data_IF_821965246840
#
_entry.id   IF_821965246840
#
_cell.length_a   1.000
_cell.length_b   1.000
_cell.length_c   1.000
_cell.angle_alpha   90.00
_cell.angle_beta   90.00
_cell.angle_gamma   90.00
#
_symmetry.space_group_name_H-M   'P 1'
#
loop_
_entity.id
_entity.type
_entity.pdbx_description
1 polymer ?
#
# COMPACT_ATOMS: atom_id res chain seq x y z
N UNK A 1 33.20 -16.76 44.89
CA UNK A 1 32.63 -17.09 43.80
C UNK A 1 33.11 -17.91 42.95
N UNK A 2 32.79 -19.50 42.96
CA UNK A 2 33.09 -20.63 42.60
C UNK A 2 34.09 -20.29 41.22
N UNK A 3 34.61 -20.34 40.45
CA UNK A 3 35.41 -20.34 39.11
C UNK A 3 34.15 -20.77 38.49
N UNK A 4 33.73 -21.82 38.23
CA UNK A 4 32.64 -22.39 37.33
C UNK A 4 31.32 -21.10 37.05
N UNK A 5 31.07 -20.62 38.38
CA UNK A 5 30.04 -19.32 38.27
C UNK A 5 30.46 -18.07 37.70
N UNK A 6 31.27 -17.97 37.67
CA UNK A 6 32.15 -16.65 36.75
C UNK A 6 32.25 -17.07 35.33
N UNK A 7 32.74 -18.26 35.21
CA UNK A 7 32.75 -18.73 33.34
C UNK A 7 31.02 -18.47 32.93
N UNK A 8 30.40 -19.10 33.42
CA UNK A 8 28.64 -19.17 33.29
C UNK A 8 27.76 -17.78 33.13
N UNK A 9 28.56 -17.01 34.17
CA UNK A 9 28.00 -15.95 34.13
C UNK A 9 28.45 -15.00 33.11
N UNK A 10 29.83 -15.25 32.74
CA UNK A 10 30.91 -14.77 31.49
C UNK A 10 29.90 -14.33 30.19
N UNK A 11 29.70 -16.13 29.65
CA UNK A 11 29.11 -16.59 28.75
C UNK A 11 27.59 -16.12 28.26
N UNK A 12 27.22 -16.01 29.59
CA UNK A 12 25.47 -15.59 29.58
C UNK A 12 25.50 -13.81 29.38
N UNK A 13 26.40 -13.04 29.78
CA UNK A 13 26.75 -11.62 29.56
C UNK A 13 27.58 -11.73 28.11
N UNK A 14 28.13 -12.33 27.54
CA UNK A 14 28.95 -12.14 26.12
C UNK A 14 27.50 -13.02 25.28
N UNK A 15 26.63 -14.08 25.79
CA UNK A 15 25.67 -14.09 24.50
C UNK A 15 24.60 -12.98 24.81
N UNK A 16 24.31 -12.37 25.80
CA UNK A 16 23.24 -11.29 25.51
C UNK A 16 23.89 -9.91 25.30
N UNK A 17 25.44 -9.80 24.83
CA UNK A 17 25.55 -8.44 24.11
C UNK A 17 25.83 -8.98 22.85
N UNK A 18 26.00 -10.27 22.27
CA UNK A 18 25.67 -10.48 21.04
C UNK A 18 24.52 -10.49 20.38
N UNK A 19 23.11 -10.71 21.47
CA UNK A 19 21.35 -10.73 21.22
C UNK A 19 21.62 -9.39 21.02
N UNK A 20 21.80 -8.47 21.92
CA UNK A 20 22.02 -6.95 21.91
C UNK A 20 22.44 -6.22 20.55
N UNK A 21 23.41 -6.94 20.03
CA UNK A 21 24.48 -6.19 18.85
C UNK A 21 23.56 -6.47 17.48
N UNK A 22 23.20 -8.06 17.69
CA UNK A 22 22.64 -8.45 16.24
C UNK A 22 20.83 -7.74 16.55
N UNK A 23 19.97 -7.73 17.57
CA UNK A 23 19.66 -6.41 17.28
C UNK A 23 19.67 -5.16 16.90
N UNK A 24 20.20 -4.87 17.47
CA UNK A 24 20.90 -3.32 16.76
C UNK A 24 21.24 -3.20 15.71
N UNK A 25 22.18 -4.48 14.75
CA UNK A 25 22.39 -3.86 13.95
C UNK A 25 21.25 -4.62 12.68
N UNK A 26 20.28 -5.43 13.20
CA UNK A 26 18.94 -5.75 12.45
C UNK A 26 18.33 -4.38 12.49
N UNK A 27 18.37 -3.56 13.43
CA UNK A 27 17.00 -2.22 13.86
C UNK A 27 18.32 -1.34 12.86
N UNK A 28 19.76 -1.28 13.25
CA UNK A 28 20.08 -0.42 11.92
C UNK A 28 20.19 -0.65 10.53
N UNK A 29 20.00 -1.81 10.24
CA UNK A 29 19.72 -2.08 8.74
C UNK A 29 18.22 -1.68 8.12
N UNK A 30 17.58 -2.11 9.31
CA UNK A 30 16.13 -1.93 8.91
C UNK A 30 15.68 0.07 8.60
N UNK A 31 16.27 0.51 9.93
CA UNK A 31 16.25 1.99 9.68
C UNK A 31 18.16 2.62 9.14
N UNK A 32 18.65 1.91 7.93
CA UNK A 32 19.73 2.65 7.12
C UNK A 32 18.57 4.04 7.05
N UNK A 33 19.75 5.29 6.93
CA UNK A 33 18.82 6.25 6.05
C UNK A 33 19.02 6.00 4.63
N UNK A 34 17.38 5.84 3.57
CA UNK A 34 17.45 5.53 2.81
C UNK A 34 18.57 6.79 1.68
N UNK A 35 19.42 6.13 1.21
CA UNK A 35 20.54 6.99 0.30
C UNK A 35 19.53 6.96 -1.25
N UNK A 36 19.33 8.20 -0.95
CA UNK A 36 18.86 8.49 -2.49
C UNK A 36 17.47 9.63 -2.41
N UNK A 37 17.37 10.14 -1.53
CA UNK A 37 16.26 11.36 -1.42
C UNK A 37 17.12 12.54 -2.39
N UNK A 38 15.54 13.89 -2.61
CA UNK A 38 16.58 14.79 -2.96
C UNK A 38 17.48 15.67 -1.71
N UNK A 39 18.98 15.40 -1.92
CA UNK A 39 20.28 15.78 -1.43
C UNK A 39 19.86 16.84 -0.55
N UNK A 40 18.93 17.36 -0.54
CA UNK A 40 19.01 18.68 0.29
C UNK A 40 17.63 18.49 1.30
N UNK A 41 16.78 17.49 1.12
CA UNK A 41 16.08 16.87 2.39
C UNK A 41 16.79 16.29 3.71
N UNK A 42 16.69 16.59 4.69
CA UNK A 42 16.95 15.74 5.77
C UNK A 42 16.60 14.80 5.55
N UNK A 43 18.17 13.90 5.92
CA UNK A 43 17.69 12.07 5.97
C UNK A 43 16.63 11.74 7.18
N UNK A 44 15.55 10.39 6.53
CA UNK A 44 14.47 10.21 7.33
C UNK A 44 14.23 8.74 7.81
N UNK A 45 13.50 8.52 8.84
CA UNK A 45 13.41 6.67 9.28
C UNK A 45 11.83 6.56 9.08
N UNK A 46 10.94 5.39 9.06
CA UNK A 46 10.60 5.15 9.81
C UNK A 46 9.88 4.99 11.31
N UNK A 47 9.21 5.57 11.83
CA UNK A 47 8.74 5.32 13.15
C UNK A 47 7.39 5.02 13.36
N UNK A 48 7.61 3.71 14.14
CA UNK A 48 6.25 2.26 14.43
C UNK A 48 5.18 3.21 14.59
N UNK A 49 3.77 3.52 14.40
CA UNK A 49 2.61 3.61 15.08
C UNK A 49 2.42 3.14 15.94
N UNK A 50 1.89 1.53 14.72
CA UNK A 50 1.02 0.34 15.07
C UNK A 50 1.35 -0.61 14.50
N UNK A 51 1.77 -1.91 15.62
CA UNK A 51 2.29 -2.89 14.83
C UNK A 51 1.31 -4.45 15.15
N UNK A 52 1.44 -5.72 14.26
CA UNK A 52 0.47 -6.26 14.60
C UNK A 52 -0.73 -6.59 13.89
N UNK A 53 -0.82 -5.90 12.88
CA UNK A 53 -2.43 -5.46 12.25
C UNK A 53 -2.07 -6.61 10.52
N UNK A 54 -3.83 -7.23 10.45
CA UNK A 54 -3.93 -7.45 9.65
C UNK A 54 -4.28 -7.13 8.05
N UNK A 55 -3.00 -6.45 7.72
CA UNK A 55 -3.31 -6.00 6.63
C UNK A 55 -3.61 -4.38 6.03
N UNK A 56 -3.38 -3.72 6.95
CA UNK A 56 -3.72 -2.57 6.85
C UNK A 56 -3.62 -1.32 5.72
N UNK A 57 -4.46 -1.69 5.01
CA UNK A 57 -4.20 -1.40 3.29
C UNK A 57 -4.67 -0.06 3.55
N UNK A 58 -5.65 0.65 4.13
CA UNK A 58 -6.15 2.22 3.53
C UNK A 58 -6.39 2.96 4.69
N UNK A 59 -5.48 4.17 4.67
CA UNK A 59 -6.07 4.80 6.11
C UNK A 59 -6.55 5.96 5.57
N UNK A 60 -7.20 6.85 6.83
CA UNK A 60 -8.18 7.92 6.50
C UNK A 60 -8.07 9.06 8.19
N UNK A 61 -7.79 10.14 7.71
CA UNK A 61 -8.08 10.81 9.22
C UNK A 61 -8.92 11.54 9.22
N UNK A 62 -9.89 11.77 10.53
CA UNK A 62 -10.35 12.47 11.16
C UNK A 62 -10.19 14.10 11.59
N UNK A 63 -10.50 14.90 11.70
CA UNK A 63 -9.99 16.39 11.82
C UNK A 63 -9.75 16.49 13.29
N UNK A 64 -10.03 15.75 14.12
CA UNK A 64 -10.11 15.67 15.60
C UNK A 64 -9.07 14.44 16.15
N UNK A 65 -8.27 14.59 15.30
CA UNK A 65 -6.98 13.35 15.66
C UNK A 65 -7.07 11.82 15.48
N UNK A 66 -8.29 11.51 15.40
CA UNK A 66 -8.37 9.62 14.92
C UNK A 66 -8.18 9.07 13.52
N UNK A 67 -7.40 8.25 13.39
CA UNK A 67 -7.16 7.53 12.38
C UNK A 67 -7.72 6.65 12.27
N UNK A 68 -8.24 6.62 11.62
CA UNK A 68 -9.01 5.25 10.53
C UNK A 68 -8.65 4.24 10.01
N UNK A 69 -8.40 2.98 9.85
CA UNK A 69 -7.98 2.21 8.97
C UNK A 69 -8.65 0.72 8.60
N UNK A 70 -8.39 0.83 7.34
CA UNK A 70 -9.14 -1.09 6.93
C UNK A 70 -8.03 -1.80 6.89
N UNK A 71 -8.50 -3.08 7.46
CA UNK A 71 -7.80 -4.43 7.83
C UNK A 71 -8.24 -5.06 6.83
N UNK A 72 -7.09 -5.64 5.12
CA UNK A 72 -8.06 -5.74 4.01
C UNK A 72 -8.47 -7.51 4.27
N UNK A 73 -7.77 -8.41 5.28
CA UNK A 73 -8.03 -9.53 5.67
C UNK A 73 -8.80 -9.71 6.74
N UNK A 74 -9.82 -8.99 7.38
CA UNK A 74 -10.62 -9.12 8.27
C UNK A 74 -12.15 -8.33 8.12
N UNK A 75 -11.52 -7.57 6.99
CA UNK A 75 -12.91 -7.11 6.92
C UNK A 75 -13.38 -5.62 7.51
N UNK A 76 -12.35 -5.80 8.80
CA UNK A 76 -12.46 -4.37 9.97
C UNK A 76 -11.93 -3.26 9.37
N UNK A 77 -13.19 -2.05 9.78
CA UNK A 77 -12.39 -0.84 10.04
C UNK A 77 -11.73 -0.74 11.38
N UNK A 78 -10.59 -0.20 11.71
CA UNK A 78 -10.31 0.19 13.03
C UNK A 78 -9.84 1.26 13.33
N UNK A 79 -9.93 1.76 14.61
CA UNK A 79 -9.36 3.26 14.79
C UNK A 79 -7.98 3.19 16.16
N UNK A 80 -7.33 4.59 15.85
CA UNK A 80 -6.37 4.69 16.59
C UNK A 80 -7.08 5.92 17.30
N UNK A 81 -7.15 6.52 18.38
CA UNK A 81 -7.69 7.45 19.51
C UNK A 81 -6.33 7.69 19.85
N UNK A 82 -5.93 8.91 20.32
CA UNK A 82 -4.92 9.34 21.44
C UNK A 82 -3.63 8.61 21.03
N UNK A 83 -3.20 8.12 19.79
CA UNK A 83 -2.57 7.03 20.08
C UNK A 83 -2.69 5.85 20.29
N UNK A 84 -3.36 5.07 20.89
CA UNK A 84 -3.48 3.89 21.27
C UNK A 84 -4.71 3.13 20.31
N UNK A 85 -4.53 2.09 19.94
CA UNK A 85 -5.53 1.07 19.02
C UNK A 85 -6.35 0.93 19.86
N UNK A 86 -7.74 1.17 19.38
CA UNK A 86 -9.05 0.76 20.67
C UNK A 86 -9.90 -1.07 19.94
N UNK A 87 -9.22 -0.96 21.43
CA UNK A 87 -9.75 -3.49 20.77
C UNK A 87 -10.71 -2.92 20.37
N UNK A 88 -11.89 -2.54 20.39
CA UNK A 88 -13.19 -2.96 19.26
C UNK A 88 -13.10 -2.51 17.76
N UNK A 89 -13.06 -3.27 17.19
CA UNK A 89 -13.12 -2.42 15.56
C UNK A 89 -14.24 -1.45 15.74
N UNK A 90 -14.16 -0.35 14.74
CA UNK A 90 -15.42 0.80 14.45
C UNK A 90 -16.50 0.27 13.82
N UNK A 91 -16.28 -1.10 12.45
CA UNK A 91 -17.18 -1.31 12.03
C UNK A 91 -16.37 -2.53 11.45
N UNK A 92 -17.10 -3.81 11.26
CA UNK A 92 -16.90 -4.83 10.37
C UNK A 92 -17.49 -5.49 9.38
N UNK A 93 -17.40 -5.14 8.42
CA UNK A 93 -17.81 -5.88 7.07
C UNK A 93 -17.59 -7.15 6.86
N UNK A 94 -19.10 -7.71 6.62
CA UNK A 94 -19.24 -9.40 6.69
C UNK A 94 -19.41 -9.93 5.17
N UNK A 95 -19.03 -10.66 4.97
CA UNK A 95 -18.95 -11.13 3.55
C UNK A 95 -18.22 -10.72 2.80
N UNK A 96 -16.70 -10.26 3.36
CA UNK A 96 -16.00 -9.74 2.55
C UNK A 96 -14.87 -11.03 2.16
N UNK A 97 -14.84 -11.57 0.80
CA UNK A 97 -14.12 -12.19 -0.61
C UNK A 97 -12.69 -11.74 0.18
N UNK A 98 -12.05 -12.55 0.56
CA UNK A 98 -10.24 -12.22 0.48
C UNK A 98 -9.24 -12.66 -0.15
N UNK A 99 -9.72 -13.56 -1.33
CA UNK A 99 -8.95 -13.92 -2.01
C UNK A 99 -8.11 -13.26 -3.03
N UNK A 100 -6.58 -13.37 -3.07
CA UNK A 100 -5.76 -12.76 -4.06
C UNK A 100 -5.80 -11.39 -3.57
N UNK A 101 -5.92 -10.30 -4.41
CA UNK A 101 -6.02 -8.94 -4.41
C UNK A 101 -7.22 -8.79 -3.59
N UNK A 102 -8.35 -9.61 -3.26
CA UNK A 102 -9.71 -9.29 -2.96
C UNK A 102 -10.06 -8.97 -1.40
N UNK A 103 -10.84 -7.89 -0.72
CA UNK A 103 -10.76 -7.47 0.77
C UNK A 103 -11.84 -6.21 0.84
N UNK A 104 -11.30 -5.84 1.80
CA UNK A 104 -11.64 -4.90 2.45
C UNK A 104 -10.72 -3.40 2.08
N UNK A 105 -10.93 -2.85 0.82
CA UNK A 105 -9.68 -2.24 0.05
C UNK A 105 -9.32 -1.03 0.05
N UNK A 106 -10.77 0.30 0.37
CA UNK A 106 -10.31 1.44 0.24
C UNK A 106 -11.56 1.86 1.87
N UNK A 107 -11.03 3.11 2.14
CA UNK A 107 -11.09 3.66 3.26
C UNK A 107 -11.22 5.30 2.95
N UNK A 108 -12.59 5.82 2.97
CA UNK A 108 -12.48 7.60 3.68
C UNK A 108 -13.66 8.07 3.99
N UNK A 109 -13.19 9.19 4.88
CA UNK A 109 -14.06 9.84 5.57
C UNK A 109 -14.48 10.84 4.70
N UNK A 110 -15.88 11.30 5.09
CA UNK A 110 -16.60 12.55 4.57
C UNK A 110 -15.74 13.61 4.79
N UNK A 111 -16.02 14.31 4.06
CA UNK A 111 -15.01 15.77 4.36
C UNK A 111 -14.96 16.70 5.29
N UNK A 112 -16.46 16.17 6.17
CA UNK A 112 -16.85 17.47 7.53
C UNK A 112 -17.36 15.78 8.17
N UNK A 113 -16.88 15.00 8.17
CA UNK A 113 -16.60 13.93 9.50
C UNK A 113 -17.46 14.14 10.71
N UNK A 114 -16.59 15.51 11.05
CA UNK A 114 -17.44 15.58 12.31
C UNK A 114 -19.47 16.09 12.57
N UNK A 115 -19.55 16.63 11.52
CA UNK A 115 -20.87 16.99 11.02
C UNK A 115 -21.95 16.26 10.60
N UNK A 116 -20.91 15.56 9.72
CA UNK A 116 -21.94 14.51 8.33
C UNK A 116 -20.57 13.25 8.92
N UNK A 117 -21.14 12.67 9.92
CA UNK A 117 -20.35 10.91 9.90
C UNK A 117 -20.27 9.87 9.36
N UNK A 118 -19.79 10.51 8.41
CA UNK A 118 -19.78 8.73 7.67
C UNK A 118 -19.08 8.44 7.46
N UNK A 119 -18.38 7.01 7.27
CA UNK A 119 -17.53 6.31 6.49
C UNK A 119 -17.81 5.71 5.74
N UNK A 120 -16.80 5.76 4.52
CA UNK A 120 -17.28 5.07 3.07
C UNK A 120 -16.00 4.27 3.20
N UNK A 121 -16.16 2.90 2.93
CA UNK A 121 -15.53 1.63 2.44
C UNK A 121 -15.57 0.89 1.18
N UNK A 122 -14.50 0.43 0.57
CA UNK A 122 -14.84 -0.25 -0.60
C UNK A 122 -14.24 -1.51 -0.48
N UNK A 123 -15.39 -2.69 -0.88
CA UNK A 123 -15.52 -4.04 -0.30
C UNK A 123 -15.43 -4.62 -1.44
N UNK A 124 -14.69 -6.11 -1.24
CA UNK A 124 -14.92 -7.23 -2.26
C UNK A 124 -15.89 -8.09 -1.84
N UNK A 125 -17.18 -8.01 -1.86
CA UNK A 125 -18.63 -8.84 -1.45
C UNK A 125 -18.65 -10.41 -1.57
N UNK A 126 -18.68 -11.25 -0.79
CA UNK A 126 -19.60 -12.48 -1.36
C UNK A 126 -20.40 -12.77 -1.42
N UNK A 127 -21.46 -12.86 -1.80
CA UNK A 127 -22.98 -12.91 -2.04
C UNK A 127 -23.40 -14.43 -1.83
N UNK A 128 -23.09 -15.12 -0.96
CA UNK A 128 -23.28 -16.47 -0.75
C UNK A 128 -25.04 -16.68 -1.22
N UNK A 129 -25.97 -16.12 -1.58
CA UNK A 129 -27.36 -16.49 -1.33
C UNK A 129 -27.41 -16.26 -2.97
N UNK A 130 -26.66 -15.59 -3.68
CA UNK A 130 -26.73 -15.33 -4.89
C UNK A 130 -25.33 -16.37 -5.81
N UNK A 131 -24.66 -16.57 -5.37
CA UNK A 131 -23.42 -17.13 -5.60
C UNK A 131 -22.21 -16.29 -6.95
N UNK A 132 -22.42 -15.22 -6.38
CA UNK A 132 -21.94 -13.94 -6.93
C UNK A 132 -20.84 -13.11 -5.72
N UNK A 133 -19.71 -12.93 -6.92
CA UNK A 133 -18.66 -11.72 -5.71
C UNK A 133 -18.74 -10.51 -7.05
N UNK A 134 -18.60 -9.13 -6.38
CA UNK A 134 -18.67 -7.88 -6.48
C UNK A 134 -17.86 -7.48 -5.53
N UNK A 135 -17.47 -6.15 -6.60
CA UNK A 135 -16.86 -4.95 -5.51
C UNK A 135 -18.24 -4.08 -5.46
N UNK A 136 -18.01 -3.35 -4.05
CA UNK A 136 -19.08 -2.27 -3.63
C UNK A 136 -18.81 -1.06 -2.59
N UNK A 137 -19.14 -0.25 -2.90
CA UNK A 137 -18.87 1.13 -1.82
C UNK A 137 -20.16 0.78 -0.99
N UNK A 138 -19.66 0.77 0.58
CA UNK A 138 -20.32 0.74 1.68
C UNK A 138 -20.06 2.63 2.41
N UNK A 139 -20.90 3.12 2.52
CA UNK A 139 -21.32 4.00 3.61
C UNK A 139 -21.60 3.77 5.15
N UNK A 140 -21.05 4.15 6.05
CA UNK A 140 -21.36 3.45 7.37
C UNK A 140 -21.52 5.41 8.16
N UNK A 141 -22.48 4.86 8.92
CA UNK A 141 -23.19 6.35 9.84
C UNK A 141 -21.98 5.84 11.17
N UNK A 142 -21.20 6.86 11.28
CA UNK A 142 -20.80 6.89 12.47
C UNK A 142 -21.35 7.20 13.94
N UNK A 143 -21.34 6.84 15.21
CA UNK A 143 -21.38 7.44 16.18
C UNK A 143 -20.37 7.12 17.34
N UNK A 144 -19.95 8.49 17.67
CA UNK A 144 -18.01 8.12 18.40
C UNK A 144 -17.44 7.07 17.44
N UNK A 145 -16.72 6.27 18.19
CA UNK A 145 -15.70 5.22 17.74
C UNK A 145 -16.76 3.66 17.06
N UNK A 146 -17.91 4.28 16.83
CA UNK A 146 -18.56 2.54 16.38
C UNK A 146 -19.30 3.09 15.19
N UNK A 147 -19.72 2.34 14.16
CA UNK A 147 -20.35 2.60 12.71
C UNK A 147 -21.55 1.90 13.40
N UNK A 148 -22.69 2.08 13.09
CA UNK A 148 -24.20 1.65 13.37
C UNK A 148 -25.17 1.45 12.37
N UNK A 149 -24.85 1.85 10.83
CA UNK A 149 -26.05 1.18 9.78
C UNK A 149 -24.67 1.50 9.03
N UNK A 150 -24.76 0.53 8.21
CA UNK A 150 -24.42 0.18 6.31
C UNK A 150 -25.01 0.28 5.60
N UNK A 151 -25.12 1.48 4.57
CA UNK A 151 -25.46 1.19 3.13
C UNK A 151 -25.29 0.90 2.49
N UNK A 152 -25.24 0.27 1.12
CA UNK A 152 -24.43 0.12 -0.10
C UNK A 152 -24.88 1.24 -0.93
N UNK A 153 -23.89 2.54 -1.55
CA UNK A 153 -24.15 3.14 -2.43
C UNK A 153 -23.48 2.79 -3.68
N UNK A 154 -22.94 2.03 -3.97
CA UNK A 154 -22.40 1.79 -5.41
C UNK A 154 -21.98 0.12 -5.36
N UNK A 155 -22.54 -0.98 -6.33
CA UNK A 155 -22.12 -2.03 -6.93
C UNK A 155 -21.36 -2.32 -7.85
N UNK A 156 -20.56 -2.58 -8.43
CA UNK A 156 -20.10 -2.51 -9.64
C UNK A 156 -20.58 -4.33 -10.44
N UNK A 157 -20.26 -4.46 -11.53
CA UNK A 157 -20.56 -5.57 -11.96
C UNK A 157 -20.55 -7.02 -11.39
N UNK A 158 -20.70 -8.03 -12.03
CA UNK A 158 -20.55 -9.54 -10.81
C UNK A 158 -19.06 -9.71 -11.71
N UNK A 159 -17.73 -9.94 -10.41
CA UNK A 159 -16.66 -10.10 -10.90
C UNK A 159 -16.44 -11.59 -11.06
N UNK A 160 -15.36 -11.90 -12.27
CA UNK A 160 -15.05 -13.18 -12.99
C UNK A 160 -14.73 -13.98 -11.86
N UNK A 161 -13.97 -15.29 -12.07
CA UNK A 161 -12.93 -16.27 -11.29
C UNK A 161 -11.31 -15.71 -11.16
N UNK A 162 -11.05 -14.68 -11.55
CA UNK A 162 -10.18 -14.00 -11.49
C UNK A 162 -10.01 -12.95 -9.73
N UNK A 163 -9.12 -13.12 -9.01
CA UNK A 163 -8.78 -12.91 -8.04
C UNK A 163 -8.18 -11.62 -7.53
N UNK A 164 -7.40 -10.97 -9.25
CA UNK A 164 -6.62 -10.23 -9.10
C UNK A 164 -7.05 -8.40 -10.03
N UNK A 165 -6.81 -7.47 -9.96
CA UNK A 165 -7.16 -6.13 -10.34
C UNK A 165 -8.49 -5.86 -10.47
N UNK A 166 -8.44 -5.70 -8.82
CA UNK A 166 -9.96 -5.57 -8.14
C UNK A 166 -9.90 -3.57 -7.58
N UNK A 167 -8.54 -2.92 -7.80
CA UNK A 167 -8.37 -1.77 -7.34
C UNK A 167 -8.73 -1.10 -6.19
N UNK A 168 -9.67 -0.25 -5.46
CA UNK A 168 -10.19 -0.24 -4.35
C UNK A 168 -10.06 1.55 -4.01
N UNK A 169 -8.91 1.92 -3.62
CA UNK A 169 -8.78 2.78 -3.79
C UNK A 169 -10.15 3.91 -3.51
N UNK A 170 -10.64 4.75 -2.62
CA UNK A 170 -11.68 5.74 -2.41
C UNK A 170 -11.14 6.66 -2.05
N UNK A 171 -11.73 7.83 -2.60
CA UNK A 171 -10.99 8.90 -1.61
C UNK A 171 -11.72 10.25 -1.99
N UNK A 172 -12.10 11.40 -0.93
CA UNK A 172 -12.94 12.83 -1.27
C UNK A 172 -11.72 13.55 -2.24
N UNK A 173 -11.95 13.94 -3.63
CA UNK A 173 -11.22 15.04 -3.98
C UNK A 173 -11.84 16.20 -3.49
N UNK A 174 -10.37 17.19 -4.01
CA UNK A 174 -10.58 18.86 -3.48
C UNK A 174 -12.11 19.75 -3.56
N UNK A 175 -12.54 18.82 -4.65
CA UNK A 175 -14.19 18.89 -5.34
C UNK A 175 -15.53 18.31 -4.57
N UNK A 176 -15.19 17.79 -3.26
CA UNK A 176 -15.60 16.98 -2.19
C UNK A 176 -16.40 16.16 -2.99
N UNK A 177 -16.17 15.45 -3.90
CA UNK A 177 -17.09 13.97 -4.62
C UNK A 177 -15.99 13.07 -4.10
N UNK A 178 -16.52 12.07 -4.14
CA UNK A 178 -16.02 10.44 -3.57
C UNK A 178 -15.33 10.00 -4.74
N UNK A 179 -14.43 9.62 -5.17
CA UNK A 179 -14.04 9.20 -6.11
C UNK A 179 -13.18 7.83 -6.64
N UNK A 180 -13.26 7.08 -7.03
CA UNK A 180 -12.85 5.42 -7.00
C UNK A 180 -12.15 4.90 -8.11
N UNK A 181 -11.44 4.10 -7.69
CA UNK A 181 -10.15 3.37 -8.50
C UNK A 181 -10.72 2.25 -8.93
N UNK A 182 -11.26 1.19 -10.33
CA UNK A 182 -11.57 0.27 -10.75
C UNK A 182 -11.00 -0.37 -10.93
N UNK A 183 -10.42 -1.45 -10.99
CA UNK A 183 -9.59 -2.42 -11.87
C UNK A 183 -10.58 -3.44 -12.70
N UNK A 184 -9.99 -3.59 -13.73
CA UNK A 184 -11.09 -4.75 -14.89
C UNK A 184 -11.40 -5.69 -14.53
N UNK A 185 -10.71 -6.37 -13.41
CA UNK A 185 -11.01 -7.84 -12.85
C UNK A 185 -10.10 -8.81 -14.40
N UNK A 186 -9.20 -8.27 -14.29
CA UNK A 186 -8.17 -9.19 -15.42
C UNK A 186 -9.29 -9.33 -16.50
N UNK A 187 -10.09 -8.61 -17.26
CA UNK A 187 -10.86 -9.00 -18.61
C UNK A 187 -10.63 -7.69 -18.79
N UNK A 188 -9.52 -7.55 -20.26
CA UNK A 188 -8.92 -6.09 -20.77
C UNK A 188 -9.75 -5.38 -21.55
N UNK A 189 -11.02 -6.14 -22.15
CA UNK A 189 -11.88 -5.75 -22.81
C UNK A 189 -12.69 -4.58 -22.28
N UNK A 190 -12.98 -5.07 -20.49
CA UNK A 190 -14.09 -4.28 -20.04
C UNK A 190 -13.53 -2.39 -19.71
N UNK A 191 -11.95 -2.63 -20.01
CA UNK A 191 -10.99 -1.57 -19.67
C UNK A 191 -12.08 -0.53 -20.32
N UNK A 192 -12.21 -0.61 -22.16
CA UNK A 192 -12.79 -0.23 -22.57
C UNK A 192 -14.20 -0.20 -23.16
N UNK A 193 -14.89 -1.08 -22.82
CA UNK A 193 -16.17 -1.00 -22.42
C UNK A 193 -16.93 -0.08 -21.14
N UNK A 194 -17.23 1.01 -22.24
CA UNK A 194 -18.08 2.55 -21.13
C UNK A 194 -19.23 2.29 -20.85
N UNK A 195 -19.99 0.94 -20.66
CA UNK A 195 -20.73 1.40 -20.01
C UNK A 195 -20.74 -0.26 -18.87
N UNK A 196 -19.98 -0.15 -18.69
CA UNK A 196 -18.98 -0.83 -17.38
C UNK A 196 -18.21 -0.15 -16.73
N UNK A 197 -18.29 -0.23 -15.30
CA UNK A 197 -17.47 0.23 -14.48
C UNK A 197 -16.05 -0.37 -13.81
N UNK A 198 -15.95 -1.25 -14.91
CA UNK A 198 -14.64 -1.85 -14.41
C UNK A 198 -13.50 -1.50 -15.51
N UNK A 199 -12.55 -1.19 -14.87
CA UNK A 199 -11.22 -0.62 -15.55
C UNK A 199 -11.36 1.13 -16.05
N UNK A 200 -11.69 1.74 -14.45
CA UNK A 200 -12.52 3.37 -14.85
C UNK A 200 -12.16 3.58 -13.75
N UNK A 201 -12.00 4.91 -13.40
CA UNK A 201 -11.96 5.93 -12.57
C UNK A 201 -13.47 6.51 -12.51
N UNK A 202 -14.03 5.92 -11.03
CA UNK A 202 -15.24 6.73 -11.16
C UNK A 202 -15.32 7.90 -9.98
N UNK A 203 -16.72 8.73 -10.36
CA UNK A 203 -16.57 10.24 -9.62
C UNK A 203 -17.96 10.00 -9.60
N UNK A 204 -18.01 10.20 -7.98
CA UNK A 204 -19.83 10.35 -7.32
C UNK A 204 -19.97 11.17 -6.69
N UNK A 205 -20.87 11.84 -5.93
CA UNK A 205 -21.57 12.55 -4.92
C UNK A 205 -21.52 11.45 -3.74
N UNK A 206 -21.54 11.71 -2.86
CA UNK A 206 -21.22 11.35 -1.42
C UNK A 206 -22.32 10.21 -1.28
N UNK A 207 -23.67 10.12 -1.78
CA UNK A 207 -24.72 9.45 -1.85
C UNK A 207 -24.60 8.11 -2.87
N UNK A 208 -23.56 8.05 -4.12
CA UNK A 208 -23.44 7.40 -5.33
C UNK A 208 -24.09 7.99 -6.44
N UNK A 209 -24.47 8.99 -6.31
CA UNK A 209 -25.22 9.02 -7.28
C UNK A 209 -24.00 9.89 -8.37
N UNK A 210 -24.18 10.02 -10.09
CA UNK A 210 -23.11 10.53 -10.94
C UNK A 210 -23.30 12.17 -10.70
N UNK A 211 -22.72 12.88 -10.46
CA UNK A 211 -22.25 14.77 -10.12
C UNK A 211 -22.90 15.14 -11.21
N UNK A 212 -23.62 16.15 -12.22
CA UNK A 212 -24.03 16.48 -13.17
C UNK A 212 -22.54 17.47 -13.92
N UNK A 213 -21.71 17.84 -13.54
CA UNK A 213 -20.44 17.60 -14.24
C UNK A 213 -19.55 16.99 -14.60
N UNK A 214 -19.67 15.44 -14.27
CA UNK A 214 -19.10 14.27 -14.94
C UNK A 214 -19.18 14.62 -16.12
N UNK A 215 -18.39 14.20 -17.29
CA UNK A 215 -17.67 13.67 -18.38
C UNK A 215 -18.55 13.25 -19.48
N UNK A 216 -19.36 12.26 -19.00
CA UNK A 216 -20.46 11.21 -19.78
C UNK A 216 -22.11 11.75 -18.67
N UNK A 217 -22.18 13.00 -18.11
CA UNK A 217 -23.56 12.80 -17.68
C UNK A 217 -24.66 12.91 -18.86
N UNK A 218 -26.08 12.38 -18.05
CA UNK A 218 -26.77 11.97 -19.14
C UNK A 218 -26.87 11.29 -20.32
N UNK A 219 -25.83 11.01 -20.16
CA UNK A 219 -25.17 9.99 -21.43
C UNK A 219 -26.07 8.43 -21.66
N UNK A 220 -27.14 8.25 -22.35
CA UNK A 220 -27.36 6.69 -23.01
C UNK A 220 -26.85 5.20 -23.02
N UNK A 221 -25.61 5.85 -23.55
CA UNK A 221 -24.70 4.83 -24.03
C UNK A 221 -23.17 4.65 -23.53
N UNK A 222 -22.92 5.51 -22.11
CA UNK A 222 -21.64 5.65 -21.18
C UNK A 222 -22.01 5.75 -20.08
N UNK A 223 -21.72 4.96 -19.14
CA UNK A 223 -21.93 4.90 -17.57
C UNK A 223 -21.68 6.47 -16.86
N UNK A 224 -22.61 7.18 -16.25
CA UNK A 224 -22.43 8.38 -16.08
C UNK A 224 -21.44 8.78 -15.05
N UNK A 225 -21.13 7.74 -14.11
CA UNK A 225 -20.13 7.52 -13.31
C UNK A 225 -18.42 7.82 -13.62
N UNK A 226 -18.38 8.04 -14.76
CA UNK A 226 -17.11 7.36 -15.75
C UNK A 226 -16.70 9.08 -15.30
N UNK A 227 -15.22 8.93 -15.14
CA UNK A 227 -14.34 10.15 -15.51
C UNK A 227 -13.03 9.69 -16.15
N UNK A 228 -12.64 8.78 -16.29
CA UNK A 228 -11.55 8.72 -17.20
C UNK A 228 -11.60 6.79 -17.35
N UNK A 229 -11.23 5.71 -18.65
CA UNK A 229 -11.88 4.61 -18.64
C UNK A 229 -10.34 4.39 -19.40
N UNK A 230 -9.92 2.92 -19.57
CA UNK A 230 -9.10 2.64 -20.49
C UNK A 230 -8.19 1.81 -19.41
N UNK A 231 -8.25 1.51 -18.06
CA UNK A 231 -7.20 1.57 -17.21
C UNK A 231 -7.61 -0.07 -16.12
N UNK A 232 -6.17 -0.51 -16.27
CA UNK A 232 -5.38 -1.83 -16.01
C UNK A 232 -5.92 -2.11 -14.59
N UNK A 233 -5.52 -1.52 -13.76
CA UNK A 233 -5.39 -2.01 -12.07
C UNK A 233 -4.63 -0.82 -11.15
N UNK A 234 -5.41 0.04 -10.71
CA UNK A 234 -5.13 1.24 -10.46
C UNK A 234 -4.96 0.83 -8.84
N UNK A 235 -3.90 1.34 -7.90
CA UNK A 235 -3.86 1.73 -6.43
C UNK A 235 -3.98 2.88 -5.40
N UNK A 236 -3.49 3.67 -6.54
CA UNK A 236 -3.70 5.00 -5.81
C UNK A 236 -4.14 6.23 -6.63
N UNK A 237 -4.81 7.12 -5.89
CA UNK A 237 -5.17 8.39 -6.39
C UNK A 237 -4.66 9.65 -5.51
N UNK A 238 -4.33 10.72 -6.41
CA UNK A 238 -3.82 11.77 -5.26
C UNK A 238 -4.19 13.21 -6.32
N UNK A 239 -4.44 14.72 -5.10
CA UNK A 239 -4.54 15.32 -6.23
C UNK A 239 -3.78 16.65 -5.76
N UNK A 240 -2.83 16.91 -6.65
CA UNK A 240 -2.21 17.95 -6.68
C UNK A 240 -2.30 19.54 -5.66
N UNK A 241 -1.63 19.41 -4.97
CA UNK A 241 -2.70 20.84 -3.76
C UNK A 241 -2.83 22.20 -4.11
N UNK A 242 -2.08 22.56 -5.14
CA UNK A 242 -2.16 23.80 -5.60
C UNK A 242 -2.76 24.12 -7.17
N UNK A 243 -2.64 22.75 -8.08
CA UNK A 243 -3.53 22.94 -9.27
C UNK A 243 -4.95 21.68 -9.33
N UNK A 244 -5.22 21.66 -8.44
CA UNK A 244 -6.28 20.49 -8.04
C UNK A 244 -6.23 19.00 -8.82
N UNK A 245 -5.34 18.99 -10.05
CA UNK A 245 -5.15 17.60 -10.77
C UNK A 245 -4.97 16.51 -10.10
N UNK A 246 -5.60 15.50 -10.92
CA UNK A 246 -5.69 14.13 -10.04
C UNK A 246 -5.01 13.37 -11.02
N UNK A 247 -4.32 12.63 -10.47
CA UNK A 247 -3.22 11.66 -10.83
C UNK A 247 -3.64 10.30 -9.66
N UNK A 248 -3.50 9.06 -10.96
CA UNK A 248 -3.27 7.40 -10.41
C UNK A 248 -1.99 6.92 -10.37
N UNK A 249 -2.04 5.76 -9.28
CA UNK A 249 -0.89 5.01 -10.25
C UNK A 249 -1.45 4.08 -10.31
N UNK A 250 -1.07 3.27 -11.27
CA UNK A 250 -1.58 2.24 -11.78
C UNK A 250 -0.58 0.79 -12.49
N UNK A 251 -0.97 -0.19 -12.23
CA UNK A 251 -0.14 -1.60 -12.09
C UNK A 251 -0.09 -2.29 -13.48
N UNK A 252 0.72 -2.07 -14.08
CA UNK A 252 1.01 -2.95 -15.54
C UNK A 252 1.02 -4.21 -16.06
N UNK A 253 1.22 -4.85 -16.63
CA UNK A 253 1.46 -6.37 -16.84
C UNK A 253 2.13 -7.35 -16.37
N UNK A 254 3.70 -6.66 -17.23
CA UNK A 254 5.25 -7.49 -17.07
C UNK A 254 5.99 -6.12 -17.02
N UNK A 255 5.30 -4.91 -17.36
CA UNK A 255 5.92 -3.80 -18.12
C UNK A 255 5.31 -2.43 -18.22
N UNK A 256 5.40 -1.32 -17.77
CA UNK A 256 4.94 -0.25 -17.23
C UNK A 256 3.81 0.09 -16.51
N UNK A 257 4.47 -0.24 -15.15
CA UNK A 257 3.67 0.41 -14.19
C UNK A 257 3.37 1.97 -14.50
N UNK A 258 2.79 2.24 -13.91
CA UNK A 258 2.40 4.29 -14.64
C UNK A 258 2.04 4.87 -13.49
N UNK A 259 2.36 6.03 -13.57
CA UNK A 259 1.40 6.85 -13.09
C UNK A 259 0.97 8.36 -14.16
N UNK A 260 -0.59 8.12 -14.05
CA UNK A 260 -1.17 8.67 -15.15
C UNK A 260 -1.98 9.97 -14.39
N UNK A 261 -1.61 10.81 -15.00
CA UNK A 261 -2.62 12.32 -14.83
C UNK A 261 -3.72 12.47 -15.45
N UNK A 262 -4.86 12.33 -15.03
CA UNK A 262 -6.08 12.20 -15.30
C UNK A 262 -6.95 13.30 -15.54
N UNK A 263 -7.20 13.39 -16.93
CA UNK A 263 -8.19 14.44 -17.81
C UNK A 263 -9.62 14.07 -18.14
N UNK A 264 -10.73 14.80 -17.30
CA UNK A 264 -11.96 14.38 -17.98
C UNK A 264 -12.50 13.66 -19.32
N UNK A 265 -13.24 13.02 -19.30
CA UNK A 265 -13.55 11.87 -20.45
C UNK A 265 -12.31 10.88 -20.83
N UNK A 266 -11.07 11.25 -21.04
CA UNK A 266 -9.85 10.70 -21.46
C UNK A 266 -9.93 9.25 -21.54
N UNK A 267 -9.35 8.52 -22.65
CA UNK A 267 -8.98 7.00 -22.92
C UNK A 267 -7.31 6.87 -22.13
N UNK A 268 -6.76 6.29 -20.96
CA UNK A 268 -5.65 5.68 -20.71
C UNK A 268 -5.10 4.09 -21.62
N UNK A 269 -6.06 3.56 -22.82
CA UNK A 269 -5.24 2.99 -23.40
C UNK A 269 -5.35 1.90 -23.36
N UNK A 270 -5.69 1.08 -21.99
CA UNK A 270 -5.31 -0.30 -21.72
C UNK A 270 -6.88 -1.33 -22.29
N UNK A 271 -6.62 -1.97 -23.09
CA UNK A 271 -6.86 -3.49 -23.67
C UNK A 271 -6.78 -4.41 -24.37
N UNK A 272 -7.42 -5.26 -24.99
CA UNK A 272 -7.22 -6.61 -25.48
C UNK A 272 -5.62 -6.78 -26.53
N UNK A 273 -5.29 -5.25 -26.86
CA UNK A 273 -4.31 -5.36 -28.11
C UNK A 273 -2.66 -5.14 -26.58
N UNK A 274 -2.99 -4.72 -25.37
CA UNK A 274 -2.14 -4.65 -24.58
C UNK A 274 -1.09 -5.78 -24.63
N UNK A 275 0.47 -5.15 -25.38
CA UNK A 275 1.38 -6.15 -24.99
C UNK A 275 2.92 -5.89 -24.45
N UNK A 276 3.64 -6.44 -23.39
CA UNK A 276 4.73 -6.18 -23.22
C UNK A 276 6.03 -6.37 -24.59
N UNK A 277 5.87 -5.98 -25.70
CA UNK A 277 6.63 -5.77 -26.68
C UNK A 277 8.21 -5.42 -25.94
N UNK A 278 9.42 -5.73 -26.44
CA UNK A 278 10.51 -5.31 -26.10
C UNK A 278 11.39 -4.20 -27.56
N UNK A 279 11.63 -3.21 -27.35
CA UNK A 279 11.70 -2.05 -26.17
C UNK A 279 10.10 -1.79 -25.41
N UNK A 280 9.99 -1.46 -24.51
CA UNK A 280 8.75 -0.78 -24.20
C UNK A 280 8.87 0.56 -24.01
N UNK A 281 8.59 1.58 -24.87
CA UNK A 281 7.50 2.60 -24.11
C UNK A 281 6.63 2.54 -24.60
N UNK A 282 5.63 3.18 -23.61
CA UNK A 282 4.50 3.52 -24.39
C UNK A 282 5.01 4.46 -25.38
N UNK A 283 3.53 4.84 -26.14
CA UNK A 283 2.23 4.00 -26.44
C UNK A 283 2.35 2.38 -27.35
N UNK A 284 3.37 2.33 -27.80
CA UNK A 284 3.64 1.09 -28.41
C UNK A 284 3.47 -0.45 -27.91
N UNK A 285 2.99 -0.53 -26.40
CA UNK A 285 2.41 -1.78 -25.96
C UNK A 285 1.30 -1.55 -25.18
N UNK A 286 1.40 -0.89 -24.28
CA UNK A 286 0.21 -1.15 -23.23
C UNK A 286 -0.82 0.15 -22.91
N UNK A 287 -0.53 1.18 -24.02
CA UNK A 287 -1.70 2.13 -23.68
C UNK A 287 -1.71 2.78 -25.47
N UNK A 288 -2.70 1.52 -25.91
CA UNK A 288 -3.14 1.38 -27.76
C UNK A 288 -4.41 0.70 -28.10
N UNK A 289 -5.24 1.02 -27.10
CA UNK A 289 -6.46 -0.08 -27.64
C UNK A 289 -7.51 2.10 -27.40
N UNK A 290 -8.53 1.52 -28.03
CA UNK A 290 -9.39 2.62 -28.38
C UNK A 290 -8.72 3.91 -28.88
N UNK A 291 -9.70 5.02 -28.76
CA UNK A 291 -9.69 6.40 -29.39
C UNK A 291 -8.49 7.46 -28.82
N UNK A 292 -7.31 8.20 -29.28
CA UNK A 292 -6.77 8.92 -29.06
C UNK A 292 -6.71 8.46 -27.35
N UNK A 293 -5.72 7.12 -27.36
CA UNK A 293 -4.99 7.20 -26.17
C UNK A 293 -4.05 8.38 -25.11
N UNK A 294 -4.08 8.53 -23.97
CA UNK A 294 -3.51 9.46 -22.98
C UNK A 294 -2.53 8.68 -22.74
N UNK A 295 -0.81 9.33 -22.60
CA UNK A 295 0.14 8.45 -22.13
C UNK A 295 -0.02 8.90 -20.63
N UNK A 296 0.81 7.72 -19.80
CA UNK A 296 1.67 8.06 -18.74
C UNK A 296 2.41 9.16 -18.33
N UNK A 297 2.61 9.51 -17.71
CA UNK A 297 3.10 10.89 -17.03
C UNK A 297 4.98 10.12 -16.84
N UNK A 298 5.02 9.25 -16.22
CA UNK A 298 6.16 8.69 -15.98
C UNK A 298 6.08 6.73 -15.89
N UNK A 299 6.66 6.16 -16.08
CA UNK A 299 6.60 4.63 -16.12
C UNK A 299 7.60 3.99 -16.23
N UNK A 300 7.53 2.56 -15.22
CA UNK A 300 8.61 1.47 -14.82
C UNK A 300 8.57 0.22 -15.75
N UNK A 301 9.44 -0.22 -16.21
CA UNK A 301 10.01 -1.17 -16.36
C UNK A 301 11.60 -1.85 -16.09
N UNK A 302 11.20 -2.74 -15.10
CA UNK A 302 10.10 -4.37 -14.69
C UNK A 302 9.44 -3.29 -14.08
N UNK A 303 8.60 -3.80 -13.55
CA UNK A 303 7.20 -4.06 -12.83
C UNK A 303 7.51 -3.44 -10.88
N UNK A 304 7.51 -2.34 -10.89
CA UNK A 304 7.46 -2.28 -9.07
C UNK A 304 6.61 -2.34 -8.30
N UNK A 305 5.42 -2.61 -8.73
CA UNK A 305 3.65 -2.44 -8.17
C UNK A 305 3.33 -1.64 -6.97
N UNK A 306 3.45 -0.01 -7.99
CA UNK A 306 2.91 1.16 -7.63
C UNK A 306 1.54 1.16 -6.71
N UNK A 307 1.92 1.94 -5.39
CA UNK A 307 0.65 1.57 -4.95
C UNK A 307 -0.01 2.74 -4.31
N UNK A 308 -0.84 3.51 -3.02
CA UNK A 308 -1.02 4.46 -3.29
C UNK A 308 -0.43 5.61 -3.04
N UNK A 309 -0.55 7.17 -3.62
CA UNK A 309 -0.16 8.24 -3.53
C UNK A 309 -0.47 9.48 -2.88
N UNK A 310 -0.03 10.14 -2.54
CA UNK A 310 -0.18 11.48 -1.71
C UNK A 310 0.87 12.71 -2.12
N UNK A 311 0.06 14.28 -2.37
CA UNK A 311 0.94 15.10 -2.60
C UNK A 311 1.64 15.39 -1.35
N UNK A 312 2.83 15.14 -0.82
CA UNK A 312 4.06 16.07 0.13
C UNK A 312 3.21 17.62 0.40
N UNK A 313 2.90 17.84 1.61
CA UNK A 313 2.07 19.00 2.12
C UNK A 313 3.10 19.35 3.53
N UNK A 314 3.47 18.44 3.88
CA UNK A 314 4.31 18.50 5.74
C UNK A 314 5.62 19.15 5.16
N UNK A 315 5.92 19.77 6.48
CA UNK A 315 7.35 20.66 6.90
C UNK A 315 9.19 19.79 6.74
N UNK A 316 8.72 18.84 7.02
CA UNK A 316 10.05 18.10 7.17
C UNK A 316 10.99 18.15 6.17
N UNK A 317 10.37 17.61 4.76
CA UNK A 317 11.31 17.25 3.73
C UNK A 317 10.85 18.64 2.27
N UNK A 318 11.61 19.88 3.08
CA UNK A 318 11.15 21.16 2.58
C UNK A 318 11.58 21.53 0.54
N UNK A 319 11.99 20.50 0.00
CA UNK A 319 12.40 20.71 -0.74
C UNK A 319 11.45 19.21 -1.89
N UNK A 320 11.05 18.54 -0.79
CA UNK A 320 9.71 17.94 -2.25
C UNK A 320 8.14 18.81 -1.28
N UNK A 321 8.40 19.79 -1.71
CA UNK A 321 6.93 20.28 -0.70
C UNK A 321 6.36 19.90 -2.19
N UNK A 322 4.92 19.77 -2.52
CA UNK A 322 4.28 19.60 -3.76
C UNK A 322 4.74 18.38 -4.70
N UNK A 323 5.53 17.65 -4.55
CA UNK A 323 5.77 16.78 -4.89
C UNK A 323 4.96 15.11 -4.74
N UNK A 324 4.79 14.72 -5.48
CA UNK A 324 3.89 13.59 -5.31
C UNK A 324 4.69 12.19 -5.33
N UNK A 325 4.12 11.89 -3.93
CA UNK A 325 4.75 10.44 -3.55
C UNK A 325 4.48 9.66 -3.21
N UNK A 326 4.55 8.28 -3.84
CA UNK A 326 3.74 6.78 -3.72
C UNK A 326 4.66 5.75 -3.73
N UNK A 327 3.75 5.09 -2.55
CA UNK A 327 4.80 3.72 -2.06
C UNK A 327 4.31 2.96 -3.70
N UNK A 328 5.88 1.40 -3.20
CA UNK A 328 5.70 0.28 -4.53
C UNK A 328 5.87 -0.41 -3.69
N UNK A 329 5.49 -2.03 -4.00
CA UNK A 329 4.76 -3.04 -3.32
C UNK A 329 6.43 -3.94 -3.39
N UNK A 330 6.49 -4.21 -4.54
CA UNK A 330 7.47 -5.15 -5.54
C UNK A 330 8.92 -4.78 -4.61
N UNK A 331 9.48 -3.41 -4.90
CA UNK A 331 10.74 -3.18 -4.35
C UNK A 331 10.53 -2.08 -2.74
N UNK A 332 9.20 -2.18 -2.09
CA UNK A 332 9.27 -1.38 -0.72
C UNK A 332 10.05 -0.71 -0.99
N UNK A 333 9.91 0.29 -1.62
CA UNK A 333 10.24 1.77 -2.06
C UNK A 333 9.10 2.66 -2.09
N UNK A 334 9.10 3.79 -1.04
CA UNK A 334 8.67 5.31 -0.91
C UNK A 334 9.54 6.10 -1.80
N UNK A 335 8.89 6.48 -3.11
CA UNK A 335 9.61 7.30 -3.97
C UNK A 335 8.55 8.91 -3.92
N UNK A 336 9.59 9.60 -4.71
CA UNK A 336 9.32 10.87 -4.43
C UNK A 336 9.35 11.40 -6.19
N UNK A 337 8.44 12.37 -7.09
CA UNK A 337 8.51 12.27 -7.81
C UNK A 337 8.43 13.76 -7.74
N UNK A 338 9.23 14.83 -8.17
CA UNK A 338 9.53 16.16 -8.51
C UNK A 338 8.61 16.48 -9.96
N UNK A 339 7.27 16.98 -9.85
CA UNK A 339 6.86 17.59 -11.20
C UNK A 339 7.03 19.09 -11.61
N UNK A 340 6.88 19.10 -13.01
CA UNK A 340 7.08 20.41 -13.20
C UNK A 340 6.20 21.39 -12.85
N UNK A 341 5.87 23.08 -13.20
CA UNK A 341 5.02 23.65 -12.29
C UNK A 341 3.55 23.77 -12.81
N UNK A 342 3.39 22.98 -14.09
CA UNK A 342 2.17 22.60 -14.41
C UNK A 342 1.53 21.32 -14.03
N UNK A 343 2.25 20.63 -13.64
CA UNK A 343 1.95 18.98 -13.21
C UNK A 343 2.03 18.58 -14.39
N UNK A 344 2.32 18.57 -15.60
CA UNK A 344 2.05 18.08 -16.12
C UNK A 344 3.30 16.76 -16.69
N UNK A 345 4.37 17.10 -16.31
CA UNK A 345 5.67 15.99 -16.70
C UNK A 345 6.29 15.51 -15.10
N UNK A 346 7.41 14.58 -15.00
CA UNK A 346 7.94 14.41 -14.00
C UNK A 346 9.55 15.19 -14.23
N UNK A 347 9.71 15.66 -13.26
CA UNK A 347 11.18 16.57 -13.47
C UNK A 347 12.52 15.36 -13.21
N UNK A 348 11.78 14.87 -12.16
CA UNK A 348 12.80 13.88 -11.40
C UNK A 348 12.12 13.04 -10.49
N UNK A 349 12.81 11.84 -10.32
CA UNK A 349 12.72 11.05 -9.34
C UNK A 349 13.63 10.94 -8.40
N UNK A 350 13.35 10.57 -6.90
CA UNK A 350 14.23 9.52 -6.36
C UNK A 350 13.49 9.18 -4.89
N UNK A 351 14.14 8.13 -4.21
CA UNK A 351 13.92 6.65 -3.51
C UNK A 351 14.04 7.77 -1.99
N UNK A 352 12.82 8.01 -1.48
CA UNK A 352 13.25 8.78 -0.06
C UNK A 352 13.06 7.76 1.26
N UNK A 353 13.08 6.66 1.09
CA UNK A 353 13.28 5.55 1.77
C UNK A 353 13.14 3.95 1.14
N UNK A 354 13.66 3.07 1.67
CA UNK A 354 13.07 1.28 1.27
C UNK A 354 12.45 1.17 3.02
N UNK A 355 11.38 1.16 3.03
CA UNK A 355 10.89 -0.07 4.24
C UNK A 355 11.17 -1.20 4.18
N UNK A 356 10.50 -2.17 5.48
CA UNK A 356 10.94 -3.18 5.55
C UNK A 356 10.20 -4.45 4.86
N UNK A 357 8.86 -4.16 4.37
CA UNK A 357 8.27 -4.84 3.26
C UNK A 357 7.22 -3.79 2.78
N UNK A 358 6.59 -4.92 1.40
CA UNK A 358 5.48 -3.90 0.36
C UNK A 358 4.92 -2.71 1.24
N UNK A 359 5.01 -1.59 0.51
CA UNK A 359 4.20 -0.65 0.68
C UNK A 359 2.92 -0.90 0.27
N UNK A 360 1.63 -0.76 1.10
CA UNK A 360 0.52 -0.80 1.09
C UNK A 360 -0.45 0.24 0.85
N UNK A 361 -0.21 1.13 1.53
CA UNK A 361 -1.09 2.89 1.56
C UNK A 361 -0.14 3.96 1.96
N UNK A 362 0.35 4.80 1.51
CA UNK A 362 0.61 6.08 2.25
C UNK A 362 -0.31 7.34 2.17
N UNK A 363 -0.25 8.01 3.08
CA UNK A 363 -1.51 9.34 3.17
C UNK A 363 -0.33 10.45 4.36
N UNK A 364 -0.72 11.96 3.81
CA UNK A 364 -0.63 12.82 4.18
C UNK A 364 -1.54 13.18 5.89
N UNK A 365 -0.79 12.59 6.93
CA UNK A 365 -1.63 12.55 8.31
C UNK A 365 -1.55 14.37 8.91
N UNK A 366 -2.52 14.83 9.15
CA UNK A 366 -2.93 15.71 9.65
C UNK A 366 -1.96 16.82 10.67
N UNK A 367 -1.23 16.11 11.38
CA UNK A 367 -0.24 16.35 11.93
C UNK A 367 0.99 16.44 11.14
N UNK A 368 1.05 16.46 9.54
CA UNK A 368 1.75 17.46 8.80
C UNK A 368 3.04 15.88 8.55
N UNK A 369 3.24 14.48 8.81
CA UNK A 369 3.74 14.02 8.42
C UNK A 369 3.39 12.47 7.33
N UNK A 370 4.00 12.13 6.85
CA UNK A 370 3.69 11.53 5.96
C UNK A 370 3.64 9.59 6.66
N UNK A 371 2.35 9.05 6.12
CA UNK A 371 2.03 8.07 6.92
C UNK A 371 1.63 6.81 6.14
N UNK A 372 2.91 5.50 6.58
CA UNK A 372 2.86 4.77 5.28
C UNK A 372 2.55 3.22 5.77
N UNK A 373 1.68 2.50 5.74
CA UNK A 373 1.57 0.95 5.94
C UNK A 373 2.14 -0.31 5.36
N UNK A 374 2.48 -1.05 5.51
CA UNK A 374 2.97 -2.52 5.48
C UNK A 374 1.89 -3.34 6.55
N UNK A 375 2.48 -4.86 5.30
CA UNK A 375 1.15 -5.57 5.67
C UNK A 375 0.86 -5.96 7.34
N UNK A 376 1.91 -5.48 8.08
CA UNK A 376 1.39 -5.36 9.78
C UNK A 376 1.46 -4.34 10.63
N UNK A 377 2.23 -3.24 10.06
CA UNK A 377 2.40 -1.92 10.43
C UNK A 377 2.25 -0.45 9.89
N UNK A 378 1.71 0.15 11.12
CA UNK A 378 1.61 1.56 10.41
C UNK A 378 2.66 2.13 10.59
N UNK A 379 3.22 3.26 9.93
CA UNK A 379 4.33 3.98 10.11
C UNK A 379 4.13 5.48 10.10
N UNK A 380 5.19 6.11 10.54
CA UNK A 380 5.05 7.65 10.11
C UNK A 380 6.92 8.14 9.88
N UNK A 381 7.06 8.85 8.78
CA UNK A 381 8.05 9.31 8.04
C UNK A 381 8.44 10.79 9.27
N UNK A 382 9.74 10.25 9.94
CA UNK A 382 10.19 10.94 10.91
C UNK A 382 11.54 11.55 10.50
N UNK A 383 12.05 12.45 10.87
CA UNK A 383 13.84 12.98 10.43
C UNK A 383 14.28 11.76 11.65
N UNK A 384 15.28 11.34 10.91
CA UNK A 384 16.72 10.31 11.12
C UNK A 384 17.14 11.20 12.57
N UNK A 385 17.43 10.63 13.50
CA UNK A 385 18.23 11.26 14.18
C UNK A 385 19.97 11.65 13.77
N UNK A 386 20.54 13.11 14.16
CA UNK A 386 21.39 13.30 13.45
C UNK A 386 22.80 12.57 13.82
N UNK A 387 23.67 12.13 13.23
CA UNK A 387 24.87 11.51 13.34
C UNK A 387 25.44 12.49 14.40
N UNK A 388 25.33 11.67 15.18
CA UNK A 388 26.99 12.39 15.85
C UNK A 388 28.19 12.13 15.41
N UNK A 389 28.68 13.14 14.92
CA UNK A 389 30.01 12.93 14.32
C UNK A 389 31.19 13.37 15.81
N UNK A 390 31.49 12.15 16.25
CA UNK A 390 32.24 12.51 17.21
C UNK A 390 32.16 11.13 18.61
N UNK A 391 31.37 10.01 18.35
CA UNK A 391 32.35 9.26 18.74
C UNK A 391 33.33 8.86 18.02
N UNK A 392 34.75 8.54 19.51
CA UNK A 392 35.40 7.85 18.27
C UNK A 392 35.48 6.44 18.09
N UNK A 393 35.25 5.82 16.82
CA UNK A 393 35.33 4.51 16.50
C UNK A 393 36.32 4.11 17.94
N UNK A 394 35.92 3.87 18.98
CA UNK A 394 37.00 2.85 20.02
C UNK A 394 37.70 1.67 19.20
N UNK A 395 38.37 1.48 18.11
CA UNK A 395 38.91 0.35 17.64
C UNK A 395 39.09 -0.54 18.67
N UNK A 396 38.40 -1.42 18.97
CA UNK A 396 38.79 -2.97 19.52
C UNK A 396 39.92 -3.52 18.96
N UNK A 397 41.20 -2.75 18.90
CA UNK A 397 42.10 -3.32 18.15
C UNK A 397 43.46 -3.59 19.98
N UNK A 398 42.81 -4.79 20.25
CA UNK A 398 43.51 -4.70 21.48
C UNK A 398 43.43 -5.68 22.58
N UNK A 399 42.18 -6.84 22.00
CA UNK A 399 42.12 -8.18 23.05
C UNK A 399 43.06 -9.40 22.12
N UNK A 400 44.00 -9.56 23.00
CA UNK A 400 44.60 -11.16 22.20
C UNK A 400 43.68 -12.12 21.64
N UNK A 401 43.37 -12.41 20.70
CA UNK A 401 42.64 -13.94 19.79
C UNK A 401 43.14 -15.05 20.74
N UNK A 402 42.18 -15.02 21.95
CA UNK A 402 42.69 -16.42 22.64
C UNK A 402 42.51 -17.24 21.64
N UNK A 403 43.29 -18.10 20.78
CA UNK A 403 42.77 -19.48 20.49
C UNK A 403 41.76 -20.32 20.70
N UNK A 404 40.78 -20.42 20.40
CA UNK A 404 39.65 -21.17 20.85
C UNK A 404 40.00 -22.41 20.67
N UNK A 405 40.40 -23.94 21.60
CA UNK A 405 40.45 -24.82 21.36
C UNK A 405 39.49 -25.59 20.60
N UNK A 406 39.82 -25.87 19.49
CA UNK A 406 38.50 -26.40 18.72
C UNK A 406 37.54 -27.64 19.16
N UNK A 407 36.12 -27.13 19.07
CA UNK A 407 34.94 -28.17 19.74
C UNK A 407 34.85 -28.85 18.59
N UNK A 408 35.62 -30.17 18.31
CA UNK A 408 35.66 -30.93 17.48
C UNK A 408 35.67 -32.38 18.03
N UNK A 409 34.74 -32.54 19.45
CA UNK A 409 34.51 -34.44 20.09
C UNK A 409 33.86 -33.99 20.93
N UNK A 410 32.14 -33.31 20.54
CA UNK A 410 31.33 -33.81 21.51
C UNK A 410 29.88 -34.35 20.34
N UNK A 411 30.15 -35.06 19.03
CA UNK A 411 29.31 -34.99 18.61
C UNK A 411 29.14 -36.57 18.00
N UNK A 412 30.05 -37.58 18.78
CA UNK A 412 30.34 -39.02 18.39
C UNK A 412 30.03 -40.03 19.74
N UNK A 413 28.76 -39.89 20.44
CA UNK A 413 28.06 -41.05 21.48
C UNK A 413 26.57 -40.18 21.09
N UNK A 414 25.79 -41.02 20.42
CA UNK A 414 24.82 -41.34 20.33
C UNK A 414 23.62 -41.42 19.09
N UNK A 415 24.37 -42.38 18.31
CA UNK A 415 23.34 -43.21 17.68
C UNK A 415 23.85 -44.93 17.48
N UNK A 416 22.69 -45.11 17.79
CA UNK A 416 22.56 -46.89 18.37
C UNK A 416 22.77 -47.63 16.63
N UNK A 417 23.96 -48.68 16.31
CA UNK A 417 24.17 -49.61 15.09
C UNK A 417 22.85 -50.19 14.78
N UNK A 418 22.59 -50.04 13.15
CA UNK A 418 21.95 -50.81 12.87
C UNK A 418 22.63 -52.24 12.97
N UNK A 419 21.42 -52.93 13.05
CA UNK A 419 21.12 -54.28 12.41
C UNK A 419 19.67 -55.32 12.88
N UNK A 420 18.78 -54.89 12.07
CA UNK A 420 17.86 -56.63 11.92
C UNK A 420 16.78 -56.18 10.43
N UNK A 421 17.43 -56.79 9.75
CA UNK A 421 16.20 -56.75 8.04
C UNK A 421 15.97 -58.11 8.65
N UNK A 422 14.38 -58.70 8.67
CA UNK A 422 13.72 -59.69 7.68
C UNK A 422 12.23 -59.32 8.12
N UNK A 423 11.02 -59.19 7.29
CA UNK A 423 10.00 -60.19 6.98
C UNK A 423 9.23 -59.43 7.15
N UNK A 424 7.84 -59.25 6.74
CA UNK A 424 6.74 -60.01 6.17
C UNK A 424 5.51 -59.33 5.42
N UNK A 425 5.77 -59.81 4.24
CA UNK A 425 4.86 -59.82 2.80
C UNK A 425 3.58 -59.59 3.04
N UNK A 426 2.45 -59.32 2.37
CA UNK A 426 1.16 -59.75 2.20
C UNK A 426 -0.05 -58.97 3.01
N UNK A 427 -0.79 -58.40 2.43
CA UNK A 427 -1.91 -58.31 2.17
C UNK A 427 -2.77 -57.14 1.87
N UNK A 428 -3.17 -56.48 0.53
CA UNK A 428 -4.66 -56.14 0.16
C UNK A 428 -5.97 -56.64 0.46
N UNK A 429 -7.08 -56.27 1.16
CA UNK A 429 -7.50 -55.22 0.00
C UNK A 429 -8.08 -53.92 0.08
#
# INVERSE_FOLDING_TARGET
>A
MDPRNRRIIAAVVIAAVAILATFAFAWYLVNRPGGGGNPNNPAVQLAPVQTGLAWPIALAFASDGRVFFAERNTGSIRVIESGALLPTPFYTLTGTATAGERGLLGLALDPDFLTTPYVYAYQTFNDVANGTIYNRIVRILANGNAGTSATVILQMPPLSTATNHNGGVIAFGPDRKLWAVVGENANPSLAQDRMSRLGKVLRMNSDGSPPLDNPFYGSLSVENLIYTYGHRNMFGIAWHPTTGRAYVTENGPNCNDEVNLLTAGDNYGWGPAATCSTPPPPPGNTNQDGPSPVMPIDWWTPTIAPTNAAFYTGSLLTHSRNDLMFGAYNDARLRDLALSADGTTVVSESILLTVPSGILDIEMGPDGFLWVTTASTIYRVVAAPAMVSGLPLIAFAGLPMVAMPAVSALSARLLPTSDERRSRSLQKP
#
